data_IF_661689881934
#
_entry.id   IF_661689881934
#
_cell.length_a   1.000
_cell.length_b   1.000
_cell.length_c   1.000
_cell.angle_alpha   90.00
_cell.angle_beta   90.00
_cell.angle_gamma   90.00
#
_symmetry.space_group_name_H-M   'P 1'
#
loop_
_entity.id
_entity.type
_entity.pdbx_description
1 polymer ?
#
# COMPACT_ATOMS: atom_id res chain seq x y z
N UNK A 1 -12.81 -0.97 3.59
CA UNK A 1 -12.92 -2.67 3.05
C UNK A 1 -11.68 -3.41 3.67
N UNK A 2 -12.30 -4.88 4.05
CA UNK A 2 -10.94 -5.83 4.46
C UNK A 2 -10.01 -6.03 3.63
N UNK A 3 -8.89 -6.22 4.31
CA UNK A 3 -7.50 -6.46 3.39
C UNK A 3 -7.64 -7.91 2.85
N UNK A 4 -7.16 -8.57 1.77
CA UNK A 4 -7.06 -9.91 1.44
C UNK A 4 -5.85 -9.50 0.66
N UNK A 5 -5.25 -10.98 0.59
CA UNK A 5 -4.44 -11.50 -0.32
C UNK A 5 -4.54 -11.34 -1.86
N UNK A 6 -3.66 -10.46 -2.62
CA UNK A 6 -3.69 -10.51 -4.14
C UNK A 6 -4.57 -9.24 -4.36
N UNK A 7 -5.05 -8.29 -3.44
CA UNK A 7 -5.62 -7.28 -3.90
C UNK A 7 -4.34 -5.67 -4.39
N UNK A 8 -4.99 -4.95 -5.15
CA UNK A 8 -4.30 -4.06 -5.71
C UNK A 8 -4.04 -2.67 -4.56
N UNK A 9 -3.10 -2.18 -4.40
CA UNK A 9 -3.07 -1.09 -3.40
C UNK A 9 -2.10 -0.23 -4.19
N UNK A 10 -2.21 1.40 -3.29
CA UNK A 10 -1.21 2.43 -4.02
C UNK A 10 -0.26 2.74 -2.48
N UNK A 11 0.81 2.26 -2.65
CA UNK A 11 1.59 2.56 -1.78
C UNK A 11 2.73 3.72 -1.58
N UNK A 12 2.88 4.26 -0.81
CA UNK A 12 3.42 5.42 -0.43
C UNK A 12 4.66 5.49 0.44
N UNK A 13 5.67 5.93 -0.37
CA UNK A 13 7.22 5.79 0.59
C UNK A 13 6.81 7.30 1.65
N UNK A 14 6.39 8.34 1.38
CA UNK A 14 6.18 9.51 2.03
C UNK A 14 4.82 9.96 2.06
N UNK A 15 3.97 10.55 2.37
CA UNK A 15 2.86 11.47 2.23
C UNK A 15 2.43 12.14 0.92
N UNK A 16 3.61 12.58 0.51
CA UNK A 16 3.97 13.67 -0.63
C UNK A 16 4.28 13.04 -2.17
N UNK A 17 4.35 11.53 -1.74
CA UNK A 17 5.67 10.85 -2.99
C UNK A 17 3.99 10.67 -3.88
N UNK A 18 4.78 10.24 -5.33
CA UNK A 18 3.67 9.69 -6.55
C UNK A 18 3.61 8.50 -5.61
N UNK A 19 2.36 7.46 -5.78
CA UNK A 19 1.74 6.36 -5.40
C UNK A 19 2.88 5.28 -6.16
N UNK A 20 3.12 4.57 -5.76
CA UNK A 20 3.59 3.13 -6.71
C UNK A 20 2.78 2.29 -6.30
N UNK A 21 2.35 1.29 -7.77
CA UNK A 21 1.66 0.08 -7.58
C UNK A 21 1.91 -1.12 -6.62
N UNK A 22 1.19 -1.42 -5.87
CA UNK A 22 1.79 -2.56 -5.05
C UNK A 22 0.18 -3.80 -5.07
N UNK A 23 0.44 -5.06 -4.72
CA UNK A 23 -0.14 -6.11 -4.48
C UNK A 23 0.45 -6.20 -2.44
N UNK A 24 -1.18 -6.75 -2.17
CA UNK A 24 -0.74 -7.49 -0.77
C UNK A 24 -0.57 -8.66 -0.68
N UNK A 25 0.66 -9.40 -0.10
CA UNK A 25 1.38 -10.49 -0.31
C UNK A 25 1.37 -11.49 1.07
N UNK A 26 0.51 -9.96 2.35
CA UNK A 26 0.11 -10.54 3.63
C UNK A 26 -0.14 -9.87 4.41
N UNK A 27 -1.59 -10.60 5.23
CA UNK A 27 -2.39 -9.71 6.46
C UNK A 27 -2.44 -10.11 7.34
N UNK A 28 -1.65 -9.31 8.61
CA UNK A 28 -1.67 -9.51 10.00
C UNK A 28 -2.73 -8.71 10.44
N UNK A 29 -3.03 -7.62 10.31
CA UNK A 29 -4.45 -7.15 10.55
C UNK A 29 -4.94 -6.37 9.33
N UNK A 30 -6.72 -5.84 10.23
CA UNK A 30 -6.90 -4.59 9.38
C UNK A 30 -6.21 -3.53 8.52
N UNK A 31 -5.32 -3.25 9.81
CA UNK A 31 -4.74 -2.01 8.94
C UNK A 31 -3.27 -2.37 9.13
N UNK A 32 -2.42 -3.62 8.99
CA UNK A 32 -0.92 -4.07 8.96
C UNK A 32 -1.16 -5.22 7.81
N UNK A 33 -0.08 -5.11 6.77
CA UNK A 33 -0.22 -5.69 5.29
C UNK A 33 1.25 -5.48 5.13
N UNK A 34 1.77 -7.10 4.19
CA UNK A 34 2.80 -6.80 3.28
C UNK A 34 2.86 -6.53 2.12
N UNK A 35 3.47 -5.96 1.06
CA UNK A 35 3.22 -6.04 -0.15
C UNK A 35 4.28 -6.43 -0.98
N UNK A 36 4.16 -6.56 -2.39
CA UNK A 36 4.92 -6.32 -3.39
C UNK A 36 5.11 -5.44 -4.17
N UNK A 37 5.73 -4.21 -4.47
CA UNK A 37 5.86 -2.74 -4.72
C UNK A 37 6.30 -2.79 -6.06
N UNK A 38 5.97 -2.38 -6.95
CA UNK A 38 6.66 -2.17 -8.48
C UNK A 38 7.30 -0.46 -8.57
N UNK A 39 8.29 -0.47 -9.15
CA UNK A 39 8.52 0.99 -9.62
C UNK A 39 7.82 0.95 -10.95
N UNK A 40 8.16 2.64 -11.37
CA UNK A 40 7.45 3.41 -12.65
C UNK A 40 7.65 2.10 -14.11
N UNK A 41 8.82 1.43 -14.04
CA UNK A 41 9.11 0.63 -15.16
C UNK A 41 8.31 -1.08 -14.86
N UNK A 42 7.98 -1.05 -13.47
CA UNK A 42 6.98 -2.51 -13.59
C UNK A 42 7.60 -3.55 -12.87
N UNK A 43 9.04 -2.97 -12.70
CA UNK A 43 10.03 -4.19 -11.84
C UNK A 43 10.10 -4.27 -10.30
N UNK A 44 9.45 -5.37 -9.44
CA UNK A 44 9.29 -5.36 -7.90
C UNK A 44 10.39 -4.75 -7.83
N UNK A 45 10.75 -4.27 -6.64
CA UNK A 45 11.21 -3.69 -5.30
C UNK A 45 12.22 -5.04 -5.04
N UNK A 46 13.31 -4.98 -4.82
CA UNK A 46 14.42 -5.82 -4.20
C UNK A 46 13.98 -6.25 -3.03
N UNK A 47 14.01 -5.16 -1.99
CA UNK A 47 14.07 -5.71 -0.41
C UNK A 47 12.70 -4.38 0.10
N UNK A 48 11.37 -4.93 -0.37
CA UNK A 48 10.15 -4.05 0.16
C UNK A 48 10.10 -4.15 1.95
N UNK A 49 9.45 -3.11 2.56
CA UNK A 49 9.02 -2.71 3.66
C UNK A 49 8.16 -4.06 4.14
N UNK A 50 8.36 -4.14 5.46
CA UNK A 50 7.36 -4.79 6.11
C UNK A 50 6.44 -4.31 6.48
N UNK A 51 5.39 -4.81 7.24
CA UNK A 51 4.45 -4.38 8.38
C UNK A 51 3.92 -2.73 7.81
N UNK A 52 3.62 -2.73 6.70
CA UNK A 52 3.04 -1.62 6.02
C UNK A 52 2.04 -1.16 6.78
N UNK A 53 1.32 0.07 6.93
CA UNK A 53 -0.07 0.69 7.27
C UNK A 53 -0.90 0.59 6.17
N UNK A 54 -2.25 0.23 6.02
CA UNK A 54 -3.08 0.18 5.36
C UNK A 54 -3.88 1.15 6.09
N UNK A 55 -4.37 2.60 5.39
CA UNK A 55 -4.98 3.09 5.95
C UNK A 55 -6.67 2.82 5.03
N UNK A 56 -7.65 3.35 6.08
CA UNK A 56 -8.77 3.22 5.49
C UNK A 56 -9.33 4.17 4.22
N UNK A 57 -10.51 3.68 3.66
CA UNK A 57 -10.78 4.91 2.57
C UNK A 57 -11.46 5.97 2.92
N UNK A 58 -11.74 5.84 4.71
CA UNK A 58 -12.12 7.52 4.94
C UNK A 58 -11.40 7.88 5.64
N UNK A 59 -9.98 7.47 6.48
CA UNK A 59 -9.30 7.75 7.26
C UNK A 59 -7.94 8.99 6.65
N UNK A 60 -7.83 9.69 7.02
CA UNK A 60 -6.06 10.72 6.98
C UNK A 60 -5.54 9.88 6.57
N UNK A 61 -4.56 10.06 5.68
CA UNK A 61 -2.72 9.45 5.58
C UNK A 61 -2.29 9.77 6.85
N UNK A 62 -1.27 8.73 7.00
CA UNK A 62 -0.18 9.08 8.61
C UNK A 62 0.81 10.38 8.03
N UNK A 63 0.84 11.13 8.83
CA UNK A 63 1.92 12.85 8.69
C UNK A 63 3.07 12.63 8.30
N UNK A 64 3.64 10.96 8.44
CA UNK A 64 5.05 10.49 8.14
C UNK A 64 4.75 9.20 8.07
N UNK A 65 6.13 8.66 7.55
CA UNK A 65 6.50 7.10 7.35
C UNK A 65 5.66 6.77 5.95
N UNK A 66 5.50 5.07 5.90
CA UNK A 66 5.41 4.58 4.75
C UNK A 66 3.62 3.65 5.11
N UNK A 67 2.87 3.80 3.98
CA UNK A 67 1.65 3.30 3.77
C UNK A 67 1.32 3.05 2.76
N UNK A 68 -0.20 2.24 2.84
CA UNK A 68 -0.52 2.11 1.60
C UNK A 68 -2.08 2.39 1.62
N UNK A 69 -2.72 2.98 0.50
CA UNK A 69 -4.10 2.83 0.34
C UNK A 69 -5.10 2.52 -0.75
N UNK A 70 -6.15 2.08 -0.65
CA UNK A 70 -6.76 1.88 -1.19
C UNK A 70 -6.43 2.29 -2.92
N UNK A 71 -6.89 2.10 -4.11
CA UNK A 71 -6.85 2.81 -5.49
C UNK A 71 -8.22 3.30 -5.66
N UNK A 72 -8.18 4.98 -5.75
CA UNK A 72 -9.70 5.61 -6.34
C UNK A 72 -10.62 4.67 -6.90
N UNK A 73 -11.53 4.30 -6.35
CA UNK A 73 -12.82 3.73 -6.76
C UNK A 73 -13.38 4.95 -8.10
N UNK A 74 -12.81 4.10 -9.77
CA UNK A 74 -13.27 4.85 -10.77
C UNK A 74 -14.85 5.03 -10.72
N UNK A 75 -15.65 5.55 -11.00
CA UNK A 75 -17.21 5.77 -10.96
C UNK A 75 -18.08 4.97 -12.51
#
# INVERSE_FOLDING_TARGET
MAPSIGRIVHYYETPTANPLAAIITAVWSMRCVNLAIFNPSGQAMSDPPTSVVLVGEAESPPTGGRFCTWPPRVE
#
